data_IF_581330080349
#
_entry.id   IF_581330080349
#
_cell.length_a   1.000
_cell.length_b   1.000
_cell.length_c   1.000
_cell.angle_alpha   90.00
_cell.angle_beta   90.00
_cell.angle_gamma   90.00
#
_symmetry.space_group_name_H-M   'P 1'
#
loop_
_entity.id
_entity.type
_entity.pdbx_description
1 polymer ?
#
# COMPACT_ATOMS: atom_id res chain seq x y z
N UNK A 1 14.07 19.75 25.71
CA UNK A 1 12.89 19.45 24.41
C UNK A 1 13.74 19.61 22.91
N UNK A 2 13.76 18.46 23.15
CA UNK A 2 14.78 17.70 21.34
C UNK A 2 13.08 18.82 19.98
N UNK A 3 13.60 19.72 19.85
CA UNK A 3 12.92 20.00 18.56
C UNK A 3 13.04 19.70 17.52
N UNK A 4 11.57 18.76 16.91
CA UNK A 4 11.13 18.49 15.58
C UNK A 4 11.85 18.60 14.58
N UNK A 5 12.65 18.23 13.61
CA UNK A 5 12.60 18.21 12.13
C UNK A 5 11.39 18.32 11.14
N UNK A 6 11.08 18.67 11.05
CA UNK A 6 10.20 18.46 9.69
C UNK A 6 11.13 17.90 8.35
N UNK A 7 10.84 16.57 8.07
CA UNK A 7 11.49 16.04 6.72
C UNK A 7 10.71 16.25 5.39
N UNK A 8 10.79 16.36 3.92
CA UNK A 8 10.16 16.65 3.22
C UNK A 8 10.54 14.73 2.48
N UNK A 9 9.82 14.21 2.19
CA UNK A 9 9.99 12.49 1.79
C UNK A 9 9.12 12.25 0.72
N UNK A 10 9.58 11.94 -0.53
CA UNK A 10 8.95 11.41 -1.63
C UNK A 10 8.95 10.12 -1.38
N UNK A 11 7.30 9.25 -2.35
CA UNK A 11 8.17 7.77 -2.25
C UNK A 11 6.76 7.08 -3.46
N UNK A 12 7.94 6.33 -4.11
CA UNK A 12 7.39 5.71 -5.11
C UNK A 12 7.09 4.28 -5.07
N UNK A 13 5.88 4.01 -5.14
CA UNK A 13 4.89 2.42 -5.26
C UNK A 13 4.67 2.11 -6.57
N UNK A 14 5.34 0.39 -6.75
CA UNK A 14 4.79 -0.07 -7.54
C UNK A 14 3.83 -1.18 -7.83
N UNK A 15 3.21 -1.74 -8.40
CA UNK A 15 2.16 -3.19 -8.36
C UNK A 15 3.06 -4.07 -9.00
N UNK A 16 2.69 -5.03 -8.49
CA UNK A 16 3.23 -6.09 -8.86
C UNK A 16 2.56 -7.43 -8.29
N UNK A 17 1.69 -8.60 -9.21
CA UNK A 17 1.74 -9.87 -8.84
C UNK A 17 2.82 -10.73 -8.51
N UNK A 18 3.05 -11.13 -7.10
CA UNK A 18 3.99 -12.20 -6.60
C UNK A 18 3.17 -13.57 -6.55
N UNK A 19 4.33 -14.11 -6.95
CA UNK A 19 4.06 -15.96 -7.21
C UNK A 19 3.80 -16.64 -5.59
N UNK A 20 4.11 -15.95 -4.27
CA UNK A 20 3.56 -16.84 -3.94
C UNK A 20 3.16 -16.00 -2.63
N UNK A 21 2.32 -16.56 -1.58
CA UNK A 21 1.44 -15.72 0.00
C UNK A 21 2.68 -15.94 0.70
N UNK A 22 3.44 -16.68 0.74
CA UNK A 22 4.62 -16.73 1.81
C UNK A 22 5.24 -16.05 1.96
N UNK A 23 5.28 -15.21 3.15
CA UNK A 23 5.98 -13.64 3.47
C UNK A 23 7.14 -13.86 4.36
N UNK A 24 8.34 -13.28 3.79
CA UNK A 24 9.48 -13.17 4.84
C UNK A 24 9.83 -11.97 5.33
N UNK A 25 9.63 -11.39 6.88
CA UNK A 25 9.91 -10.38 7.17
C UNK A 25 11.15 -9.99 7.75
N UNK A 26 11.72 -8.81 7.63
CA UNK A 26 12.70 -8.28 8.74
C UNK A 26 12.33 -7.59 9.99
N UNK A 27 12.55 -8.63 11.29
CA UNK A 27 11.53 -8.24 12.49
C UNK A 27 12.28 -6.71 12.91
N UNK A 28 13.18 -6.13 12.40
CA UNK A 28 13.68 -4.66 13.22
C UNK A 28 12.83 -3.85 12.22
N UNK A 29 12.41 -3.96 11.03
CA UNK A 29 11.80 -2.94 10.37
C UNK A 29 10.24 -2.87 10.23
N UNK A 30 9.68 -4.69 10.19
CA UNK A 30 8.12 -5.26 10.36
C UNK A 30 8.21 -5.56 11.64
N UNK A 31 7.02 -5.39 12.24
CA UNK A 31 6.24 -5.67 13.21
C UNK A 31 5.16 -6.58 12.95
N UNK A 32 4.65 -6.75 12.08
CA UNK A 32 3.31 -6.96 11.73
C UNK A 32 3.27 -7.04 10.22
N UNK A 33 2.51 -8.31 9.10
CA UNK A 33 2.19 -8.51 7.90
C UNK A 33 0.48 -9.19 8.03
N UNK A 34 -0.02 -8.60 7.16
CA UNK A 34 -1.42 -9.37 6.58
C UNK A 34 -1.92 -9.65 4.97
N UNK A 35 -2.07 -10.53 4.69
CA UNK A 35 -2.99 -10.35 3.36
C UNK A 35 -4.34 -9.58 3.62
N UNK A 36 -4.80 -8.84 3.38
CA UNK A 36 -6.02 -8.43 3.44
C UNK A 36 -7.22 -7.70 2.02
N UNK A 37 -8.29 -7.99 2.35
CA UNK A 37 -8.75 -7.26 0.84
C UNK A 37 -9.02 -5.31 0.96
N UNK A 38 -9.10 -4.70 -0.13
CA UNK A 38 -8.76 -3.91 -0.25
C UNK A 38 -9.38 -2.60 0.82
N UNK A 39 -10.75 -3.19 1.29
CA UNK A 39 -11.97 -2.55 2.16
C UNK A 39 -10.87 -2.85 3.63
N UNK A 40 -10.78 -3.53 4.02
CA UNK A 40 -9.85 -4.03 5.46
C UNK A 40 -8.60 -2.79 5.20
N UNK A 41 -7.55 -2.90 4.55
CA UNK A 41 -6.59 -2.68 4.34
C UNK A 41 -6.96 -0.97 4.23
N UNK A 42 -7.78 -0.23 3.95
CA UNK A 42 -8.45 0.97 3.61
C UNK A 42 -8.49 1.41 5.16
N UNK A 43 -8.83 0.30 5.83
CA UNK A 43 -9.64 0.76 7.31
C UNK A 43 -8.02 0.54 8.15
N UNK A 44 -6.90 -0.41 7.92
CA UNK A 44 -5.88 -0.47 8.66
C UNK A 44 -4.63 1.03 8.78
N UNK A 45 -4.87 2.13 6.99
CA UNK A 45 -3.93 2.28 7.00
C UNK A 45 -4.11 3.89 7.82
N UNK A 46 -3.60 4.52 8.96
CA UNK A 46 -3.25 5.63 9.43
C UNK A 46 -3.33 6.79 8.69
N UNK A 47 -2.10 7.00 7.71
CA UNK A 47 -1.51 7.99 6.65
C UNK A 47 -2.62 8.55 5.60
N UNK A 48 -3.17 9.59 5.82
CA UNK A 48 -3.61 9.69 4.65
C UNK A 48 -3.60 9.82 3.10
N UNK A 49 -2.07 9.73 2.84
CA UNK A 49 -1.35 10.00 1.53
C UNK A 49 -1.54 8.53 1.09
N UNK A 50 -0.95 7.70 2.50
CA UNK A 50 -1.01 6.09 1.30
C UNK A 50 -2.63 5.75 1.21
N UNK A 51 -3.63 6.16 1.64
CA UNK A 51 -5.36 6.03 1.69
C UNK A 51 -5.46 6.39 0.35
N UNK A 52 -4.89 7.58 -0.47
CA UNK A 52 -5.36 7.64 -1.31
C UNK A 52 -4.73 7.13 -2.34
N UNK A 53 -3.18 6.86 -2.10
CA UNK A 53 -2.55 5.59 -3.16
C UNK A 53 -3.39 3.97 -3.30
N UNK A 54 -3.87 3.76 -1.77
CA UNK A 54 -4.92 2.21 -2.49
C UNK A 54 -5.93 2.80 -3.09
N UNK A 55 -6.54 3.72 -2.98
CA UNK A 55 -7.56 3.84 -3.78
C UNK A 55 -7.25 4.40 -5.10
N UNK A 56 -6.06 4.87 -5.95
CA UNK A 56 -5.55 4.93 -6.78
C UNK A 56 -5.24 4.07 -7.90
N UNK A 57 -4.96 3.12 -6.77
CA UNK A 57 -4.47 1.46 -7.02
C UNK A 57 -6.01 0.61 -7.59
N UNK A 58 -6.85 1.04 -7.00
CA UNK A 58 -8.01 -0.12 -7.03
C UNK A 58 -8.44 0.78 -8.08
N UNK A 59 -8.74 2.15 -8.56
CA UNK A 59 -8.98 2.69 -9.52
C UNK A 59 -8.58 2.45 -11.17
N UNK A 60 -7.07 1.98 -10.87
CA UNK A 60 -6.38 1.87 -12.34
C UNK A 60 -6.96 0.17 -12.11
N UNK A 61 -6.94 -0.39 -11.53
CA UNK A 61 -7.39 -2.25 -11.39
C UNK A 61 -8.36 -2.54 -11.84
N UNK A 62 -9.96 -0.94 -11.64
CA UNK A 62 -10.83 -1.95 -12.07
C UNK A 62 -10.84 -1.17 -13.60
N UNK A 63 -10.73 0.08 -13.89
CA UNK A 63 -10.31 0.31 -14.96
C UNK A 63 -9.64 -0.30 -16.25
N UNK A 64 -8.36 -1.04 -15.66
CA UNK A 64 -7.48 -2.08 -16.78
C UNK A 64 -8.36 -3.06 -16.30
N UNK A 65 -9.70 -3.66 -15.86
CA UNK A 65 -10.05 -4.73 -15.90
C UNK A 65 -10.97 -4.88 -17.03
N UNK A 66 -11.49 -3.66 -17.13
CA UNK A 66 -12.79 -2.84 -18.35
C UNK A 66 -12.07 -3.00 -19.62
N UNK A 67 -10.75 -2.99 -20.12
CA UNK A 67 -9.93 -2.78 -21.52
C UNK A 67 -10.14 -4.55 -21.81
N UNK A 68 -10.17 -5.08 -20.83
CA UNK A 68 -9.45 -7.00 -21.48
C UNK A 68 -10.68 -7.46 -21.75
N UNK A 69 -11.79 -6.81 -21.32
CA UNK A 69 -13.61 -7.77 -21.65
C UNK A 69 -14.21 -7.07 -23.26
N UNK A 70 -13.63 -5.68 -23.41
CA UNK A 70 -14.05 -5.30 -24.55
C UNK A 70 -13.73 -5.25 -25.55
#
# INVERSE_FOLDING_TARGET
>A
MKKGITVQKKVTYFLAFVESMTVKIQAEEIQNFAWNSFAETKSLITYPANRRVLEKVREYLMSSAQELTS
#
